data_IF_137559935310
#
_entry.id   IF_137559935310
#
_cell.length_a   1.000
_cell.length_b   1.000
_cell.length_c   1.000
_cell.angle_alpha   90.00
_cell.angle_beta   90.00
_cell.angle_gamma   90.00
#
_symmetry.space_group_name_H-M   'P 1'
#
loop_
_entity.id
_entity.type
_entity.pdbx_description
1 polymer ?
#
# COMPACT_ATOMS: atom_id res chain seq x y z
N UNK A 1 5.78 -35.35 -11.08
CA UNK A 1 5.54 -34.38 -9.54
C UNK A 1 6.46 -33.53 -8.75
N UNK A 2 7.31 -32.96 -9.79
CA UNK A 2 8.35 -32.02 -9.73
C UNK A 2 8.79 -30.58 -9.98
N UNK A 3 7.86 -29.52 -9.82
CA UNK A 3 7.78 -28.11 -10.13
C UNK A 3 7.82 -27.94 -9.07
N UNK A 4 8.52 -28.39 -7.94
CA UNK A 4 8.56 -27.62 -6.31
C UNK A 4 10.46 -26.96 -6.57
N UNK A 5 10.90 -26.76 -7.21
CA UNK A 5 12.33 -26.25 -7.01
C UNK A 5 12.79 -25.68 -7.89
N UNK A 6 11.92 -25.25 -9.61
CA UNK A 6 12.53 -23.77 -10.45
C UNK A 6 13.02 -22.70 -9.80
N UNK A 7 13.40 -22.34 -9.53
CA UNK A 7 14.18 -21.23 -8.70
C UNK A 7 13.37 -20.55 -7.29
N UNK A 8 13.52 -20.46 -6.69
CA UNK A 8 13.65 -19.14 -5.57
C UNK A 8 15.23 -18.97 -5.47
N UNK A 9 14.57 -17.89 -7.33
CA UNK A 9 15.86 -17.01 -7.72
C UNK A 9 15.96 -16.23 -6.42
N UNK A 10 17.13 -16.05 -5.86
CA UNK A 10 17.70 -15.24 -4.96
C UNK A 10 17.27 -13.92 -4.66
N UNK A 11 16.17 -13.51 -4.12
CA UNK A 11 15.42 -12.29 -4.20
C UNK A 11 16.51 -11.35 -3.83
N UNK A 12 17.04 -10.46 -4.18
CA UNK A 12 17.78 -9.50 -3.30
C UNK A 12 17.39 -8.90 -2.08
N UNK A 13 17.83 -8.36 -0.81
CA UNK A 13 17.75 -7.69 0.18
C UNK A 13 16.50 -6.59 -0.17
N UNK A 14 15.83 -6.49 0.60
CA UNK A 14 14.63 -5.31 0.29
C UNK A 14 15.21 -4.23 0.08
N UNK A 15 16.08 -3.70 0.98
CA UNK A 15 16.94 -2.56 0.98
C UNK A 15 17.27 -2.09 -0.37
N UNK A 16 18.35 -3.13 -1.22
CA UNK A 16 18.52 -2.65 -2.48
C UNK A 16 17.67 -2.36 -3.39
N UNK A 17 16.48 -2.78 -3.33
CA UNK A 17 15.24 -2.41 -4.61
C UNK A 17 14.68 -1.55 -4.12
N UNK A 18 14.48 -1.23 -2.72
CA UNK A 18 13.72 0.46 -2.04
C UNK A 18 14.97 1.56 -2.42
N UNK A 19 16.36 1.37 -2.15
CA UNK A 19 17.39 2.20 -2.57
C UNK A 19 16.90 2.75 -4.51
N UNK A 20 16.62 1.65 -5.11
CA UNK A 20 17.08 1.70 -6.52
C UNK A 20 15.54 2.31 -6.72
N UNK A 21 14.63 2.07 -6.52
CA UNK A 21 13.17 2.37 -6.46
C UNK A 21 12.32 4.43 -6.11
N UNK A 22 13.47 4.28 -4.98
CA UNK A 22 13.29 5.86 -4.20
C UNK A 22 13.81 6.71 -5.44
N UNK A 23 15.17 6.35 -5.59
CA UNK A 23 15.83 6.94 -6.77
C UNK A 23 15.28 7.01 -8.08
N UNK A 24 14.56 6.23 -8.76
CA UNK A 24 13.56 6.11 -9.90
C UNK A 24 12.42 7.19 -9.66
N UNK A 25 11.88 7.30 -8.29
CA UNK A 25 10.73 8.21 -7.98
C UNK A 25 11.26 9.74 -7.88
N UNK A 26 12.36 9.85 -6.97
CA UNK A 26 13.12 11.26 -7.06
C UNK A 26 13.10 11.78 -8.48
N UNK A 27 13.78 10.77 -9.44
CA UNK A 27 13.97 10.92 -10.91
C UNK A 27 12.89 11.30 -11.39
N UNK A 28 11.69 11.29 -11.11
CA UNK A 28 10.42 11.56 -11.93
C UNK A 28 9.80 10.68 -12.56
N UNK A 29 10.29 9.25 -12.43
CA UNK A 29 9.79 7.96 -12.78
C UNK A 29 8.46 7.68 -11.69
N UNK A 30 7.42 7.65 -11.99
CA UNK A 30 6.35 7.75 -10.24
C UNK A 30 6.09 6.33 -10.87
N UNK A 31 5.57 6.46 -12.39
CA UNK A 31 4.21 5.22 -12.52
C UNK A 31 5.37 4.10 -13.13
N UNK A 32 6.61 4.31 -13.60
CA UNK A 32 7.30 3.10 -13.74
C UNK A 32 7.98 2.47 -12.60
N UNK A 33 8.28 3.35 -11.55
CA UNK A 33 8.54 3.07 -9.76
C UNK A 33 7.56 2.29 -9.68
N UNK A 34 6.32 2.45 -9.20
CA UNK A 34 5.36 2.01 -9.08
C UNK A 34 4.96 0.65 -9.51
N UNK A 35 4.60 0.48 -11.13
CA UNK A 35 4.69 -0.97 -11.61
C UNK A 35 5.72 -1.76 -11.06
N UNK A 36 7.19 -1.36 -10.96
CA UNK A 36 8.35 -1.71 -10.64
C UNK A 36 7.94 -2.70 -9.06
N UNK A 37 7.22 -1.20 -7.73
CA UNK A 37 6.81 -2.13 -6.68
C UNK A 37 6.36 -2.53 -6.61
N UNK A 38 4.69 -3.10 -7.72
CA UNK A 38 4.18 -4.22 -7.78
C UNK A 38 4.90 -5.47 -8.30
N UNK A 39 5.69 -5.45 -9.00
CA UNK A 39 6.23 -6.39 -9.69
C UNK A 39 7.32 -6.94 -8.36
N UNK A 40 7.90 -6.54 -7.91
CA UNK A 40 8.74 -7.28 -6.49
C UNK A 40 8.12 -7.17 -5.63
N UNK A 41 7.39 -6.78 -4.91
CA UNK A 41 6.50 -7.01 -3.68
C UNK A 41 5.56 -8.21 -4.46
N UNK A 42 5.26 -8.52 -5.02
CA UNK A 42 4.56 -9.58 -5.73
C UNK A 42 5.72 -10.93 -6.40
N UNK A 43 6.92 -11.00 -6.15
CA UNK A 43 7.61 -11.62 -5.88
C UNK A 43 8.20 -12.33 -4.43
N UNK A 44 8.40 -10.90 -3.63
CA UNK A 44 8.42 -11.42 -2.53
C UNK A 44 7.35 -12.19 -1.49
N UNK A 45 5.95 -11.93 -1.66
CA UNK A 45 4.83 -12.21 -1.23
C UNK A 45 4.56 -13.90 -1.96
N UNK A 46 5.39 -14.56 -3.04
CA UNK A 46 5.16 -15.33 -3.87
C UNK A 46 6.19 -16.05 -3.07
N UNK A 47 7.61 -15.94 -2.75
CA UNK A 47 8.26 -16.27 -1.92
C UNK A 47 8.01 -16.42 -0.38
N UNK A 48 6.85 -16.23 0.21
CA UNK A 48 6.06 -16.18 1.65
C UNK A 48 7.30 -15.10 2.30
N UNK A 49 8.00 -14.07 2.04
CA UNK A 49 8.65 -13.04 2.67
C UNK A 49 7.80 -11.71 2.60
N UNK A 50 7.12 -12.01 3.68
CA UNK A 50 5.53 -11.49 3.71
C UNK A 50 6.70 -9.37 4.45
N UNK A 51 7.67 -9.60 5.26
CA UNK A 51 7.92 -8.88 6.14
C UNK A 51 8.88 -7.29 5.06
N UNK A 52 9.19 -8.25 3.84
CA UNK A 52 10.34 -7.35 3.15
C UNK A 52 9.16 -6.78 1.71
N UNK A 53 8.10 -8.02 1.39
CA UNK A 53 7.09 -7.30 0.97
C UNK A 53 6.64 -5.95 1.33
N UNK A 54 6.23 -6.07 2.88
CA UNK A 54 5.87 -4.97 3.43
C UNK A 54 6.20 -3.93 3.71
N UNK A 55 7.60 -3.65 3.82
CA UNK A 55 8.45 -2.51 4.44
C UNK A 55 9.30 -2.07 2.68
N UNK A 56 8.64 -2.52 1.54
CA UNK A 56 8.92 -2.40 0.27
C UNK A 56 7.72 -1.51 -0.37
N UNK A 57 6.42 -2.39 -0.09
CA UNK A 57 5.28 -1.18 -0.02
C UNK A 57 4.51 -0.41 0.23
N UNK A 58 5.07 -0.25 1.60
CA UNK A 58 5.47 1.17 2.56
C UNK A 58 6.45 2.22 2.06
N UNK A 59 7.66 1.84 1.76
CA UNK A 59 8.54 2.93 0.88
C UNK A 59 7.91 3.16 0.04
N UNK A 60 7.40 2.18 -0.96
CA UNK A 60 6.78 2.97 -2.35
C UNK A 60 5.45 4.19 -1.68
N UNK A 61 4.69 3.39 -1.08
CA UNK A 61 3.53 3.83 -0.69
C UNK A 61 3.76 5.30 -0.06
N UNK A 62 4.25 5.79 1.12
CA UNK A 62 4.80 6.72 1.58
C UNK A 62 5.09 8.00 0.77
N UNK A 63 6.21 7.37 -0.17
CA UNK A 63 7.18 8.35 -0.91
C UNK A 63 6.66 8.86 -2.33
N UNK A 64 5.01 8.18 -2.92
CA UNK A 64 4.89 8.33 -4.19
C UNK A 64 3.53 9.29 -3.21
N UNK A 65 3.34 9.10 -2.35
CA UNK A 65 2.30 10.43 -1.23
C UNK A 65 2.89 11.33 -1.27
N UNK A 66 4.58 11.35 -0.71
CA UNK A 66 4.90 12.75 -0.65
C UNK A 66 5.25 13.56 -2.02
N UNK A 67 5.36 12.86 -2.91
CA UNK A 67 5.01 13.32 -4.47
C UNK A 67 3.86 14.05 -4.36
N UNK A 68 2.98 13.38 -4.14
CA UNK A 68 1.93 14.42 -4.81
C UNK A 68 0.94 13.34 -5.63
N UNK A 69 1.52 12.02 -5.87
CA UNK A 69 1.31 10.95 -6.55
C UNK A 69 0.49 9.92 -6.06
N UNK A 70 -1.47 10.21 -5.65
CA UNK A 70 -1.95 9.79 -4.78
C UNK A 70 -2.76 8.92 -5.62
N UNK A 71 -3.14 8.29 -7.07
CA UNK A 71 -3.07 7.23 -6.85
C UNK A 71 -2.21 6.20 -7.00
N UNK A 72 -0.57 6.52 -7.95
CA UNK A 72 0.17 5.33 -7.17
C UNK A 72 0.34 5.16 -5.80
N UNK A 73 0.53 5.99 -5.49
CA UNK A 73 0.98 5.53 -3.83
C UNK A 73 -0.53 4.92 -2.75
N UNK A 74 -2.02 5.15 -3.29
CA UNK A 74 -3.12 4.37 -3.12
C UNK A 74 -3.20 2.47 -3.48
N UNK A 75 -2.75 2.48 -4.49
CA UNK A 75 -2.52 1.14 -5.19
C UNK A 75 -1.72 0.58 -4.34
N UNK A 76 -0.08 1.04 -4.06
CA UNK A 76 0.70 0.48 -3.40
C UNK A 76 0.40 -0.26 -1.52
N UNK A 77 -0.59 0.97 -0.85
CA UNK A 77 -1.28 0.86 -0.18
C UNK A 77 -2.54 -0.49 0.31
N UNK A 78 -3.19 -0.52 -0.71
CA UNK A 78 -3.75 -1.80 -1.11
C UNK A 78 -3.10 -2.41 -0.98
N UNK A 79 -1.93 -3.08 -2.01
CA UNK A 79 -1.16 -4.06 -2.02
C UNK A 79 -0.62 -4.62 -0.34
N UNK A 80 -0.49 -3.26 0.46
CA UNK A 80 0.25 -3.92 1.51
C UNK A 80 -0.61 -4.15 2.22
N UNK A 81 -2.14 -3.75 2.10
CA UNK A 81 -2.95 -4.49 3.06
C UNK A 81 -2.98 -5.77 2.63
N UNK A 82 -3.23 -6.37 1.61
CA UNK A 82 -3.24 -7.86 0.73
C UNK A 82 -2.19 -8.65 1.53
N UNK A 83 -0.98 -7.92 1.10
CA UNK A 83 0.38 -8.86 2.03
C UNK A 83 0.39 -8.79 3.40
N UNK A 84 -0.36 -8.11 4.03
CA UNK A 84 -0.84 -8.07 5.21
C UNK A 84 -1.41 -9.66 6.20
N UNK A 85 -3.06 -9.54 5.13
CA UNK A 85 -3.31 -10.44 5.11
C UNK A 85 -3.16 -11.89 4.98
N UNK A 86 -2.66 -11.82 3.60
CA UNK A 86 -1.59 -13.23 3.31
C UNK A 86 -1.33 -13.71 4.15
N UNK A 87 0.07 -12.64 4.47
CA UNK A 87 1.27 -13.20 5.67
C UNK A 87 0.13 -13.29 7.15
N UNK A 88 -1.21 -13.06 7.23
CA UNK A 88 -1.69 -13.18 8.55
C UNK A 88 -0.69 -12.43 9.72
N UNK A 89 -0.19 -11.36 9.47
CA UNK A 89 0.38 -10.83 10.08
C UNK A 89 -0.65 -9.80 10.76
N UNK A 90 -0.21 -10.11 12.39
CA UNK A 90 -1.94 -9.23 13.09
C UNK A 90 -1.42 -7.86 13.55
N UNK A 91 -2.86 -7.23 12.96
CA UNK A 91 -2.66 -5.85 13.31
C UNK A 91 -2.31 -5.41 14.87
N UNK A 92 -1.27 -5.08 14.96
CA UNK A 92 -0.27 -4.79 16.07
C UNK A 92 -0.44 -3.05 15.76
N UNK A 93 -0.28 -2.56 17.07
CA UNK A 93 -0.23 -0.76 17.22
C UNK A 93 0.65 -0.44 16.54
N UNK A 94 2.44 -1.02 16.28
CA UNK A 94 3.27 -0.46 15.31
C UNK A 94 2.73 -0.16 13.72
N UNK A 95 2.11 -0.89 13.28
CA UNK A 95 1.47 -1.01 12.07
C UNK A 95 0.43 0.46 11.73
N UNK A 96 -0.41 0.50 12.56
CA UNK A 96 -1.43 2.05 12.94
C UNK A 96 -0.34 2.94 12.77
N UNK A 97 0.58 2.93 13.39
CA UNK A 97 2.12 3.99 13.37
C UNK A 97 2.04 4.41 11.98
N UNK A 98 2.35 3.45 11.10
CA UNK A 98 2.65 3.31 9.56
C UNK A 98 1.53 3.82 8.87
N UNK A 99 0.51 3.65 9.10
CA UNK A 99 -0.78 4.29 8.44
C UNK A 99 -1.07 5.95 8.70
N UNK A 100 -0.51 6.20 9.56
CA UNK A 100 -0.74 7.85 10.01
C UNK A 100 0.62 8.41 9.29
N UNK A 101 1.16 7.89 8.63
CA UNK A 101 2.74 8.29 7.90
C UNK A 101 1.74 8.97 6.75
N UNK A 102 0.98 7.84 6.17
CA UNK A 102 0.39 8.44 5.15
C UNK A 102 -0.21 10.14 5.00
N UNK A 103 0.13 10.81 4.17
CA UNK A 103 -0.47 12.10 3.76
C UNK A 103 -1.67 12.21 3.83
N UNK A 104 -2.43 12.89 5.17
CA UNK A 104 -3.79 13.02 5.45
C UNK A 104 -3.71 13.62 3.84
N UNK A 105 -4.98 13.51 3.03
CA UNK A 105 -5.33 13.87 1.35
C UNK A 105 -5.74 15.18 2.03
N UNK A 106 -5.47 16.50 1.46
CA UNK A 106 -5.84 17.68 1.55
C UNK A 106 -7.19 17.12 0.57
N UNK A 107 -7.87 17.69 0.78
CA UNK A 107 -9.14 17.53 -0.19
C UNK A 107 -9.30 18.56 -0.92
N UNK A 108 -9.24 18.67 -2.26
CA UNK A 108 -8.79 19.44 -3.47
C UNK A 108 -9.76 20.32 -3.09
N UNK A 109 -9.10 21.93 -2.56
CA UNK A 109 -9.99 22.76 -2.08
C UNK A 109 -10.68 23.45 -3.29
N UNK A 110 -10.13 23.15 -4.54
CA UNK A 110 -11.03 23.89 -5.87
C UNK A 110 -11.03 23.16 -6.57
N UNK A 111 -12.53 22.36 -7.00
CA UNK A 111 -13.03 21.95 -7.88
C UNK A 111 -14.40 22.68 -8.02
N UNK A 112 -14.31 23.42 -9.21
CA UNK A 112 -16.07 24.23 -9.17
C UNK A 112 -16.82 23.95 -9.63
N UNK A 113 -17.16 22.56 -9.35
CA UNK A 113 -18.25 21.84 -9.80
C UNK A 113 -19.14 21.01 -8.75
N UNK A 114 -20.12 21.49 -8.25
CA UNK A 114 -21.00 20.94 -7.11
C UNK A 114 -21.02 19.90 -6.46
N UNK A 115 -21.31 19.31 -8.08
CA UNK A 115 -21.86 17.79 -8.01
C UNK A 115 -20.63 16.88 -7.61
N UNK A 116 -19.50 16.69 -8.39
CA UNK A 116 -18.60 16.01 -8.13
C UNK A 116 -18.10 16.08 -6.77
N UNK A 117 -18.24 16.94 -6.10
CA UNK A 117 -17.92 17.32 -4.55
C UNK A 117 -18.98 16.64 -3.57
N UNK A 118 -20.20 16.38 -3.90
CA UNK A 118 -21.05 15.56 -3.52
C UNK A 118 -21.59 14.30 -3.45
N UNK A 119 -20.93 14.04 -4.48
CA UNK A 119 -20.45 12.38 -5.21
C UNK A 119 -19.64 12.39 -4.36
N UNK A 120 -18.38 12.96 -4.32
CA UNK A 120 -17.10 12.64 -3.84
C UNK A 120 -17.30 12.17 -2.12
N UNK A 121 -18.27 13.47 -1.14
CA UNK A 121 -18.34 13.08 0.02
C UNK A 121 -19.11 12.10 0.32
N UNK A 122 -20.29 11.87 -0.80
CA UNK A 122 -21.13 10.62 -0.47
C UNK A 122 -20.31 9.89 -0.85
N UNK A 123 -19.49 8.95 -1.12
CA UNK A 123 -18.75 8.24 -1.28
C UNK A 123 -17.54 7.91 -0.16
N UNK A 124 -16.82 9.43 0.74
CA UNK A 124 -15.88 9.42 1.70
C UNK A 124 -17.24 9.06 2.78
N UNK A 125 -18.24 9.49 2.77
CA UNK A 125 -19.17 8.78 4.00
C UNK A 125 -19.33 7.70 4.04
N UNK A 126 -19.88 7.20 3.11
CA UNK A 126 -19.65 5.49 2.58
C UNK A 126 -19.01 5.04 2.70
N UNK A 127 -17.54 5.07 2.67
CA UNK A 127 -15.90 4.48 3.01
C UNK A 127 -16.31 4.88 4.35
N UNK A 128 -16.20 5.77 4.85
CA UNK A 128 -15.96 5.76 6.96
C UNK A 128 -16.95 5.08 7.33
N UNK A 129 -18.19 5.01 7.18
CA UNK A 129 -18.77 4.33 7.26
C UNK A 129 -18.90 2.95 6.96
N UNK A 130 -18.19 1.98 6.23
CA UNK A 130 -17.64 0.82 6.03
C UNK A 130 -16.49 0.75 6.68
N UNK A 131 -15.65 1.79 6.75
CA UNK A 131 -14.63 1.32 7.63
C UNK A 131 -14.88 0.96 9.27
N UNK A 132 -15.81 2.02 9.72
CA UNK A 132 -16.27 1.64 11.06
C UNK A 132 -16.91 0.80 11.44
N UNK A 133 -18.03 0.27 10.44
CA UNK A 133 -18.09 -0.99 10.12
C UNK A 133 -17.15 -2.59 10.49
N UNK A 134 -16.53 -2.45 9.59
CA UNK A 134 -15.81 -3.63 9.46
C UNK A 134 -14.57 -3.58 10.76
N UNK A 135 -14.36 -2.28 11.15
CA UNK A 135 -13.97 -1.98 12.57
C UNK A 135 -14.54 -3.06 13.89
N UNK A 136 -15.79 -2.79 13.97
CA UNK A 136 -16.66 -2.97 14.19
C UNK A 136 -16.74 -4.37 15.02
N UNK A 137 -16.91 -5.09 13.36
CA UNK A 137 -17.20 -6.51 13.38
C UNK A 137 -15.67 -7.12 13.53
N UNK A 138 -14.54 -6.76 13.42
CA UNK A 138 -13.66 -7.35 13.68
C UNK A 138 -13.35 -7.39 15.14
N UNK A 139 -13.61 -5.95 15.37
CA UNK A 139 -13.24 -5.99 17.14
C UNK A 139 -14.14 -7.04 18.00
N UNK A 140 -15.63 -7.51 17.43
CA UNK A 140 -16.45 -8.24 18.29
C UNK A 140 -16.51 -9.51 17.51
N UNK A 141 -15.23 -9.73 16.48
CA UNK A 141 -14.76 -11.38 16.31
C UNK A 141 -13.55 -11.52 17.17
N UNK A 142 -12.55 -11.02 17.66
CA UNK A 142 -11.76 -11.26 18.46
C UNK A 142 -11.67 -11.44 20.03
N UNK A 143 -12.96 -12.45 20.22
CA UNK A 143 -13.67 -12.74 21.67
C UNK A 143 -13.38 -13.71 21.81
#
# INVERSE_FOLDING_TARGET
MSREKLRRATLPPVQENITKLEKAINEGNFYGAQQMYKSISARYVSAERYSEALDLLESGACLQLKHGQVTCGAELAVLFVDALVKGKIPYGGDILGKYNVFPKVPLPTNMEDDDDVRELNEALGAAKTHLEGCSSFIRAAIK
#
